data_IF_097562292364
#
_entry.id   IF_097562292364
#
_cell.length_a   1.000
_cell.length_b   1.000
_cell.length_c   1.000
_cell.angle_alpha   90.00
_cell.angle_beta   90.00
_cell.angle_gamma   90.00
#
_symmetry.space_group_name_H-M   'P 1'
#
loop_
_entity.id
_entity.type
_entity.pdbx_description
1 polymer ?
#
# COMPACT_ATOMS: atom_id res chain seq x y z
N UNK A 1 35.35 -100.23 34.04
CA UNK A 1 34.91 -99.67 33.39
C UNK A 1 34.32 -98.47 34.16
N UNK A 2 35.41 -97.48 34.57
CA UNK A 2 36.11 -96.36 34.08
C UNK A 2 34.84 -95.27 33.22
N UNK A 3 35.16 -93.84 33.66
CA UNK A 3 35.92 -93.01 34.65
C UNK A 3 35.43 -91.80 34.82
N UNK A 4 35.81 -91.09 35.95
CA UNK A 4 35.92 -89.51 36.06
C UNK A 4 34.94 -88.64 35.39
N UNK A 5 34.80 -87.67 36.41
CA UNK A 5 35.19 -86.28 36.28
C UNK A 5 34.48 -85.36 37.60
N UNK A 6 35.47 -85.06 38.60
CA UNK A 6 35.01 -83.56 39.18
C UNK A 6 35.93 -82.35 38.12
N UNK A 7 35.73 -81.14 38.37
CA UNK A 7 34.91 -80.14 39.41
C UNK A 7 34.61 -79.23 39.35
N UNK A 8 34.73 -78.30 40.80
CA UNK A 8 34.04 -77.08 40.94
C UNK A 8 33.50 -76.09 39.94
N UNK A 9 32.40 -75.09 40.55
CA UNK A 9 32.89 -73.75 40.92
C UNK A 9 31.34 -73.20 42.25
N UNK A 10 32.00 -72.46 43.15
CA UNK A 10 31.03 -71.68 43.71
C UNK A 10 30.65 -70.27 42.67
N UNK A 11 29.82 -69.78 43.21
CA UNK A 11 29.37 -68.29 43.31
C UNK A 11 27.86 -67.96 43.72
N UNK A 12 28.68 -67.28 45.37
CA UNK A 12 28.22 -66.48 45.79
C UNK A 12 27.19 -65.80 45.20
N UNK A 13 25.90 -65.88 45.20
CA UNK A 13 24.92 -64.79 44.29
C UNK A 13 24.72 -63.63 45.25
N UNK A 14 25.29 -62.51 45.22
CA UNK A 14 24.79 -61.45 46.26
C UNK A 14 23.46 -61.08 45.99
N UNK A 15 22.60 -60.84 46.58
CA UNK A 15 20.81 -60.95 46.38
C UNK A 15 20.99 -59.35 46.11
N UNK A 16 20.59 -58.92 44.72
CA UNK A 16 19.88 -57.42 44.75
C UNK A 16 19.62 -56.67 45.33
N UNK A 17 19.80 -55.87 46.43
CA UNK A 17 19.26 -55.10 47.14
C UNK A 17 17.60 -54.97 47.20
N UNK A 18 16.16 -55.47 47.40
CA UNK A 18 15.06 -55.38 46.94
C UNK A 18 14.57 -53.98 47.23
N UNK A 19 15.51 -52.84 48.03
CA UNK A 19 15.24 -51.74 48.03
C UNK A 19 15.60 -50.96 47.30
N UNK A 20 16.54 -51.02 46.50
CA UNK A 20 17.70 -50.07 45.78
C UNK A 20 16.99 -49.16 45.02
N UNK A 21 15.88 -49.51 44.11
CA UNK A 21 14.91 -48.43 43.74
C UNK A 21 14.08 -47.35 44.47
N UNK A 22 14.04 -47.85 45.84
CA UNK A 22 13.63 -47.49 46.60
C UNK A 22 14.47 -45.96 47.33
N UNK A 23 15.61 -46.41 47.56
CA UNK A 23 17.02 -45.93 48.02
C UNK A 23 17.46 -44.78 47.03
N UNK A 24 17.25 -45.08 46.04
CA UNK A 24 17.54 -44.36 44.59
C UNK A 24 16.15 -43.37 44.49
N UNK A 25 14.88 -43.41 44.72
CA UNK A 25 13.48 -42.35 44.76
C UNK A 25 13.71 -41.74 45.79
N UNK A 26 13.88 -42.17 47.32
CA UNK A 26 14.33 -41.46 48.10
C UNK A 26 15.56 -40.90 47.88
N UNK A 27 16.70 -41.03 47.64
CA UNK A 27 17.74 -39.86 47.43
C UNK A 27 17.15 -38.76 46.62
N UNK A 28 16.27 -38.98 45.46
CA UNK A 28 16.06 -37.71 44.51
C UNK A 28 15.27 -37.09 45.24
N UNK A 29 14.18 -37.48 45.61
CA UNK A 29 13.07 -36.89 46.53
C UNK A 29 13.24 -35.93 47.67
N UNK A 30 14.80 -36.75 48.50
CA UNK A 30 15.62 -35.93 49.54
C UNK A 30 16.20 -34.23 48.60
N UNK A 31 17.34 -34.67 47.64
CA UNK A 31 17.76 -33.77 47.15
C UNK A 31 17.20 -32.40 46.69
N UNK A 32 15.90 -33.22 46.06
CA UNK A 32 14.92 -32.37 45.20
C UNK A 32 13.78 -31.01 46.31
N UNK A 33 13.67 -31.83 47.49
CA UNK A 33 13.37 -31.45 48.59
C UNK A 33 14.43 -29.97 49.24
N UNK A 34 15.41 -30.48 49.32
CA UNK A 34 16.51 -29.93 49.69
C UNK A 34 16.44 -28.59 48.92
N UNK A 35 16.55 -28.78 47.43
CA UNK A 35 17.10 -27.53 46.50
C UNK A 35 15.72 -26.44 46.84
N UNK A 36 14.47 -27.17 47.19
CA UNK A 36 13.33 -26.54 46.89
C UNK A 36 13.35 -25.84 48.50
N UNK A 37 13.59 -26.32 49.71
CA UNK A 37 13.87 -25.42 50.89
C UNK A 37 14.60 -24.44 50.65
N UNK A 38 16.00 -24.23 50.25
CA UNK A 38 17.00 -23.58 49.88
C UNK A 38 16.12 -22.88 49.24
N UNK A 39 15.54 -22.75 47.76
CA UNK A 39 15.11 -21.49 47.20
C UNK A 39 13.76 -20.84 47.91
N UNK A 40 13.14 -21.44 49.04
CA UNK A 40 12.12 -21.32 49.75
C UNK A 40 12.71 -19.88 50.86
N UNK A 41 13.77 -20.71 51.22
CA UNK A 41 14.56 -19.63 52.65
C UNK A 41 15.15 -18.64 51.81
N UNK A 42 15.89 -19.18 50.66
CA UNK A 42 16.60 -17.85 49.47
C UNK A 42 15.40 -16.60 49.49
N UNK A 43 13.85 -17.06 49.31
CA UNK A 43 12.89 -16.03 49.34
C UNK A 43 12.56 -14.99 50.32
N UNK A 44 12.12 -16.08 51.67
CA UNK A 44 11.89 -15.67 52.44
C UNK A 44 13.35 -14.50 53.09
N UNK A 45 14.54 -14.92 53.25
CA UNK A 45 15.52 -14.02 53.25
C UNK A 45 15.73 -12.85 52.55
N UNK A 46 15.43 -12.79 51.14
CA UNK A 46 15.16 -11.32 50.60
C UNK A 46 14.16 -10.45 50.46
N UNK A 47 13.29 -10.91 51.84
CA UNK A 47 12.27 -10.08 51.97
C UNK A 47 11.87 -9.00 51.62
N UNK A 48 10.99 -8.68 50.54
CA UNK A 48 10.87 -7.48 49.98
C UNK A 48 9.89 -6.55 51.57
N UNK A 49 10.53 -6.09 51.87
CA UNK A 49 10.26 -4.75 52.94
C UNK A 49 9.35 -4.29 52.08
N UNK A 50 7.83 -4.08 52.67
CA UNK A 50 6.60 -3.98 52.92
C UNK A 50 6.91 -2.10 53.23
N UNK A 51 7.11 -1.39 52.08
CA UNK A 51 7.11 -0.05 52.20
C UNK A 51 5.60 0.74 52.95
N UNK A 52 5.66 0.81 54.21
CA UNK A 52 3.79 1.64 54.48
C UNK A 52 3.66 2.75 53.56
N UNK A 53 2.84 2.87 53.16
CA UNK A 53 2.32 3.98 52.33
C UNK A 53 2.60 5.31 52.75
N UNK A 54 3.45 6.74 52.49
CA UNK A 54 2.95 7.59 52.58
C UNK A 54 2.39 8.66 51.83
N UNK A 55 0.88 9.29 53.04
CA UNK A 55 -0.11 9.73 51.95
C UNK A 55 0.43 11.05 51.51
N UNK A 56 0.77 11.14 50.24
CA UNK A 56 0.66 12.42 49.53
C UNK A 56 0.26 12.39 48.40
N UNK A 57 -0.93 13.52 48.12
CA UNK A 57 -1.94 13.55 47.02
C UNK A 57 -0.91 14.47 45.94
N UNK A 58 -0.35 13.92 44.66
CA UNK A 58 0.00 14.28 43.80
C UNK A 58 -0.54 13.27 42.94
N UNK A 59 -1.21 13.86 41.61
CA UNK A 59 -1.38 13.22 40.15
C UNK A 59 -0.44 12.54 39.77
N UNK A 60 -0.12 10.92 39.61
CA UNK A 60 0.95 10.23 39.19
C UNK A 60 0.99 10.44 37.59
N UNK A 61 1.72 10.97 37.09
CA UNK A 61 2.00 10.55 35.58
C UNK A 61 2.36 8.64 35.52
N UNK A 62 2.27 7.96 34.26
CA UNK A 62 1.86 7.09 34.40
C UNK A 62 3.51 6.00 33.69
N UNK A 63 3.59 4.94 34.36
CA UNK A 63 4.99 4.23 34.85
C UNK A 63 5.75 4.19 33.42
N UNK A 64 7.03 4.79 32.70
CA UNK A 64 7.36 4.12 31.45
C UNK A 64 7.64 2.34 31.16
N UNK A 65 6.63 2.19 30.26
CA UNK A 65 6.97 0.73 30.07
C UNK A 65 8.22 0.61 29.55
N UNK A 66 9.08 -0.68 29.19
CA UNK A 66 10.23 -0.89 28.72
C UNK A 66 9.57 -0.68 27.13
N UNK A 67 10.51 0.41 26.67
CA UNK A 67 9.93 0.37 24.92
C UNK A 67 10.70 0.09 23.96
N UNK A 68 10.17 -1.43 23.58
CA UNK A 68 10.30 -2.07 22.73
C UNK A 68 10.08 -1.75 21.26
N UNK A 69 10.95 -1.33 20.49
CA UNK A 69 11.21 -1.44 19.06
C UNK A 69 10.75 -0.18 17.86
N UNK A 70 10.05 0.17 18.31
CA UNK A 70 9.68 1.63 16.88
C UNK A 70 9.28 2.61 17.77
N UNK A 71 9.26 3.92 17.12
CA UNK A 71 8.93 5.28 17.72
C UNK A 71 7.64 5.63 17.79
N UNK A 72 7.05 5.98 18.95
CA UNK A 72 5.78 6.44 19.27
C UNK A 72 4.92 6.86 18.09
N UNK A 73 3.92 6.89 17.98
CA UNK A 73 3.22 7.49 16.71
C UNK A 73 1.83 8.40 17.59
N UNK A 74 1.78 8.82 18.61
CA UNK A 74 0.72 9.21 19.37
C UNK A 74 0.50 10.41 19.06
N UNK A 75 1.93 11.47 18.51
CA UNK A 75 1.53 12.63 17.65
C UNK A 75 0.97 12.24 16.08
N UNK A 76 1.19 11.54 16.07
CA UNK A 76 0.56 11.32 14.49
C UNK A 76 -0.97 10.90 14.49
N UNK A 77 -0.69 10.20 15.69
CA UNK A 77 -2.80 9.80 15.25
C UNK A 77 -3.31 10.84 15.45
N UNK A 78 -3.21 11.70 16.44
CA UNK A 78 -3.90 13.26 16.78
C UNK A 78 -4.48 13.67 15.47
N UNK A 79 -3.43 13.64 14.42
CA UNK A 79 -3.39 14.45 12.71
C UNK A 79 -3.88 13.21 11.85
N UNK A 80 -4.41 12.11 12.39
CA UNK A 80 -4.35 11.34 11.66
C UNK A 80 -5.56 11.45 10.79
N UNK A 81 -5.60 11.08 9.20
CA UNK A 81 -6.63 10.95 8.80
C UNK A 81 -7.04 9.77 8.11
N UNK A 82 -8.84 9.57 9.16
CA UNK A 82 -9.25 8.78 9.75
C UNK A 82 -9.86 8.15 8.11
N UNK A 83 -10.49 8.44 7.25
CA UNK A 83 -10.70 8.24 6.10
C UNK A 83 -9.59 7.84 5.15
N UNK A 84 -8.48 8.14 5.01
CA UNK A 84 -7.32 7.27 4.37
C UNK A 84 -6.84 5.68 5.38
N UNK A 85 -7.00 6.15 6.46
CA UNK A 85 -6.56 5.14 7.16
C UNK A 85 -8.48 3.87 6.50
N UNK A 86 -9.12 4.36 6.52
CA UNK A 86 -10.26 3.71 6.24
C UNK A 86 -10.01 2.85 4.50
N UNK A 87 -9.77 3.54 3.69
CA UNK A 87 -9.92 3.08 2.48
C UNK A 87 -8.32 2.22 2.64
N UNK A 88 -6.73 2.65 3.32
CA UNK A 88 -6.25 1.65 3.40
C UNK A 88 -6.69 0.22 4.34
N UNK A 89 -7.25 0.60 5.18
CA UNK A 89 -7.77 -0.90 6.00
C UNK A 89 -9.00 -2.10 5.27
N UNK A 90 -9.96 -0.94 4.37
CA UNK A 90 -10.10 -1.81 3.61
C UNK A 90 -9.78 -2.39 2.07
N UNK A 91 -8.78 -1.66 1.91
CA UNK A 91 -8.17 -2.71 0.77
C UNK A 91 -6.76 -3.18 0.89
N UNK A 92 -6.34 -3.33 2.38
CA UNK A 92 -5.04 -4.21 2.60
C UNK A 92 -5.37 -5.51 3.86
N UNK A 93 -6.75 -5.11 4.63
CA UNK A 93 -7.04 -5.82 5.88
C UNK A 93 -8.52 -6.48 5.45
N UNK A 94 -9.26 -6.00 4.53
CA UNK A 94 -10.47 -6.60 4.31
C UNK A 94 -10.71 -8.03 3.85
N UNK A 95 -10.04 -8.23 2.76
CA UNK A 95 -9.51 -9.54 2.31
C UNK A 95 -9.61 -10.79 3.53
N UNK A 96 -9.11 -10.36 4.43
CA UNK A 96 -8.73 -11.18 5.64
C UNK A 96 -9.89 -11.32 6.84
N UNK A 97 -9.97 -9.90 7.01
CA UNK A 97 -10.24 -9.61 7.66
C UNK A 97 -12.08 -8.67 7.83
N UNK A 98 -13.15 -9.22 8.62
CA UNK A 98 -14.44 -8.42 8.59
C UNK A 98 -14.18 -8.00 9.66
N UNK A 99 -14.88 -6.09 9.47
CA UNK A 99 -14.49 -5.11 10.02
C UNK A 99 -16.23 -4.56 10.25
N UNK A 100 -17.11 -5.00 10.28
CA UNK A 100 -18.37 -4.79 10.20
C UNK A 100 -18.84 -5.31 11.99
N UNK A 101 -19.70 -4.42 12.77
CA UNK A 101 -20.32 -4.82 14.39
C UNK A 101 -20.20 -6.26 14.38
N UNK A 102 -19.85 -7.02 15.03
CA UNK A 102 -20.57 -8.69 15.03
C UNK A 102 -19.93 -9.50 13.90
N UNK A 103 -19.44 -9.36 12.84
CA UNK A 103 -19.05 -9.81 11.63
C UNK A 103 -18.15 -11.23 12.25
N UNK A 104 -18.36 -12.51 11.40
CA UNK A 104 -17.56 -13.42 11.49
C UNK A 104 -16.23 -13.70 11.20
N UNK A 105 -15.26 -14.47 11.79
CA UNK A 105 -14.07 -14.24 11.89
C UNK A 105 -13.88 -15.24 10.23
N UNK A 106 -13.22 -14.66 9.64
CA UNK A 106 -12.71 -15.53 8.39
C UNK A 106 -10.95 -15.72 8.09
N UNK A 107 -10.11 -15.59 7.27
CA UNK A 107 -8.80 -16.05 7.55
C UNK A 107 -7.75 -15.15 8.70
N UNK A 108 -8.14 -14.10 9.10
CA UNK A 108 -8.17 -13.20 10.29
C UNK A 108 -9.45 -13.01 11.09
N UNK A 109 -9.34 -12.96 12.38
CA UNK A 109 -10.42 -12.31 13.21
C UNK A 109 -10.89 -11.08 12.67
N UNK A 110 -12.37 -11.01 13.70
CA UNK A 110 -13.02 -9.74 12.96
C UNK A 110 -12.56 -8.74 14.11
N UNK A 111 -12.07 -7.35 13.35
CA UNK A 111 -11.46 -6.42 13.44
C UNK A 111 -12.42 -5.09 14.30
N UNK A 112 -13.87 -5.53 14.14
CA UNK A 112 -14.35 -4.42 15.11
C UNK A 112 -14.52 -4.82 16.60
N UNK A 113 -13.86 -3.82 17.12
CA UNK A 113 -13.75 -3.50 18.75
C UNK A 113 -12.18 -3.88 19.25
N UNK A 114 -11.77 -3.89 18.43
CA UNK A 114 -9.78 -4.32 17.95
C UNK A 114 -9.04 -3.70 19.45
N UNK A 115 -9.50 -2.34 19.07
CA UNK A 115 -8.41 -1.08 19.67
C UNK A 115 -9.16 -0.87 21.11
N UNK A 116 -8.19 -1.51 22.18
CA UNK A 116 -8.31 -1.29 23.77
C UNK A 116 -8.80 -2.81 24.15
N UNK A 117 -8.84 -4.13 23.63
CA UNK A 117 -9.51 -5.10 23.60
C UNK A 117 -7.94 -5.88 24.28
N UNK A 118 -8.21 -6.99 24.84
CA UNK A 118 -6.86 -7.91 25.43
C UNK A 118 -6.61 -8.87 24.31
N UNK A 119 -5.31 -8.57 23.59
CA UNK A 119 -4.55 -8.79 22.59
C UNK A 119 -4.81 -10.43 22.21
N UNK A 120 -5.10 -10.41 20.84
CA UNK A 120 -4.88 -12.06 20.47
C UNK A 120 -6.08 -12.76 21.16
N UNK A 121 -7.13 -12.12 21.82
CA UNK A 121 -8.17 -12.76 22.55
C UNK A 121 -9.82 -12.63 21.78
N UNK A 122 -10.07 -12.07 21.05
CA UNK A 122 -11.42 -12.15 20.22
C UNK A 122 -11.66 -13.58 20.13
N UNK A 123 -13.18 -13.41 20.36
CA UNK A 123 -14.06 -14.65 20.56
C UNK A 123 -14.57 -15.19 19.03
N UNK A 124 -14.79 -16.48 18.86
CA UNK A 124 -15.27 -17.33 17.77
C UNK A 124 -13.86 -17.09 16.63
N UNK A 125 -12.52 -16.44 17.01
CA UNK A 125 -10.85 -17.33 16.03
C UNK A 125 -9.84 -18.05 16.96
N UNK A 126 -9.63 -18.58 16.50
CA UNK A 126 -8.18 -19.48 17.07
C UNK A 126 -7.18 -19.20 16.50
N UNK A 127 -6.14 -17.90 17.43
CA UNK A 127 -4.87 -17.53 16.97
C UNK A 127 -3.90 -18.61 17.24
N UNK A 128 -2.81 -18.34 16.43
CA UNK A 128 -1.11 -19.39 16.19
C UNK A 128 -0.89 -19.08 17.58
N UNK A 129 0.01 -20.46 18.16
CA UNK A 129 0.99 -20.41 19.35
C UNK A 129 2.10 -19.15 19.40
N UNK A 130 2.17 -18.28 18.39
CA UNK A 130 3.48 -17.06 18.66
C UNK A 130 2.60 -15.94 18.97
N UNK A 131 1.41 -16.06 18.68
CA UNK A 131 0.95 -14.63 18.83
C UNK A 131 -0.19 -14.97 20.27
N UNK A 132 -0.49 -16.33 20.94
CA UNK A 132 -0.66 -16.42 22.07
C UNK A 132 0.63 -16.15 23.32
N UNK A 133 1.60 -16.62 22.95
CA UNK A 133 2.69 -16.16 24.02
C UNK A 133 3.05 -14.84 24.15
N UNK A 134 2.74 -14.06 22.73
CA UNK A 134 3.37 -12.67 22.65
C UNK A 134 2.08 -11.79 23.18
N UNK A 135 0.88 -12.49 23.31
CA UNK A 135 -0.08 -11.56 24.26
C UNK A 135 -0.01 -11.05 25.83
N UNK A 136 0.33 -9.86 25.49
CA UNK A 136 0.17 -9.29 27.22
C UNK A 136 -0.22 -7.75 27.36
N UNK A 137 -1.34 -7.97 27.66
CA UNK A 137 -2.31 -6.75 27.86
C UNK A 137 -3.19 -6.43 27.11
N UNK A 138 -3.69 -5.13 26.91
CA UNK A 138 -4.56 -4.74 25.64
C UNK A 138 -4.20 -3.86 24.41
N UNK A 139 -5.04 -4.20 23.38
CA UNK A 139 -4.20 -2.92 21.67
C UNK A 139 -4.62 -1.63 22.47
N UNK A 140 -3.02 -1.21 22.65
CA UNK A 140 -2.51 0.15 23.02
C UNK A 140 -2.05 0.95 21.48
N UNK A 141 -2.38 2.07 21.26
CA UNK A 141 -1.71 2.61 20.18
C UNK A 141 -0.43 2.27 19.91
N UNK A 142 0.32 2.33 21.02
CA UNK A 142 2.18 1.40 20.89
C UNK A 142 1.96 0.38 20.16
N UNK A 143 1.47 -0.92 20.79
CA UNK A 143 1.38 -1.71 20.43
C UNK A 143 0.26 -2.31 19.48
N UNK A 144 -0.49 -1.55 18.78
CA UNK A 144 -0.53 -1.86 17.24
C UNK A 144 -0.06 -0.81 16.71
N UNK A 145 0.58 -0.06 16.93
CA UNK A 145 2.05 0.31 15.97
C UNK A 145 3.41 -0.85 15.93
N UNK A 146 3.61 -1.33 16.87
CA UNK A 146 4.28 -1.98 16.77
C UNK A 146 3.85 -3.61 16.22
N UNK A 147 3.16 -3.77 16.12
CA UNK A 147 2.43 -4.78 15.20
C UNK A 147 2.25 -5.06 14.23
N UNK A 148 1.67 -3.31 13.83
CA UNK A 148 1.37 -2.78 12.41
C UNK A 148 2.86 -2.86 11.41
N UNK A 149 3.79 -2.27 11.77
CA UNK A 149 5.41 -2.06 11.56
C UNK A 149 5.70 -3.69 11.08
N UNK A 150 5.62 -4.98 12.13
CA UNK A 150 6.16 -5.77 11.59
C UNK A 150 5.40 -7.54 12.48
N UNK A 151 4.06 -7.61 11.86
CA UNK A 151 3.79 -8.75 12.50
C UNK A 151 4.48 -9.45 12.91
N UNK A 152 5.56 -10.64 12.23
CA UNK A 152 6.85 -11.65 12.09
C UNK A 152 7.79 -11.32 13.49
N UNK A 153 7.96 -10.14 13.44
CA UNK A 153 8.98 -9.77 14.02
C UNK A 153 8.52 -9.49 16.12
N UNK A 154 7.08 -8.56 15.78
CA UNK A 154 6.36 -8.71 16.95
C UNK A 154 5.71 -9.96 17.29
N UNK A 155 5.70 -10.81 17.15
CA UNK A 155 5.15 -12.85 17.28
C UNK A 155 5.84 -13.31 16.30
N UNK A 156 7.08 -13.81 16.31
CA UNK A 156 7.68 -14.86 15.16
C UNK A 156 7.02 -16.19 15.19
N UNK A 157 6.66 -16.77 13.52
CA UNK A 157 5.70 -17.40 13.79
C UNK A 157 4.02 -17.63 13.57
N UNK A 158 3.67 -16.41 13.72
CA UNK A 158 2.23 -15.96 13.30
C UNK A 158 1.73 -16.16 12.40
N UNK A 159 0.78 -16.62 11.97
CA UNK A 159 -0.41 -16.92 10.93
C UNK A 159 -0.62 -15.51 10.20
N UNK A 160 -0.35 -14.28 11.10
CA UNK A 160 -0.39 -12.88 10.01
C UNK A 160 0.52 -12.62 8.86
N UNK A 161 0.91 -13.46 7.81
CA UNK A 161 1.78 -13.15 6.96
C UNK A 161 2.29 -11.87 6.43
N UNK A 162 1.47 -11.23 6.89
CA UNK A 162 1.64 -9.22 6.69
C UNK A 162 2.96 -9.15 6.74
N UNK A 163 3.85 -8.44 5.65
CA UNK A 163 5.03 -7.94 5.70
C UNK A 163 5.33 -6.17 6.82
N UNK A 164 3.73 -6.10 7.05
CA UNK A 164 3.51 -4.41 7.52
C UNK A 164 3.74 -3.44 7.33
N UNK A 165 3.44 -2.20 7.91
CA UNK A 165 3.13 -1.19 7.60
C UNK A 165 4.62 -0.25 7.83
N UNK A 166 5.75 0.18 6.79
CA UNK A 166 6.93 0.75 7.76
C UNK A 166 6.53 2.21 7.45
N UNK A 167 5.75 3.23 6.86
CA UNK A 167 5.69 4.72 7.17
C UNK A 167 4.31 4.89 8.29
N UNK A 168 5.24 5.60 9.08
CA UNK A 168 4.61 6.29 10.23
C UNK A 168 3.35 7.18 10.32
N UNK A 169 3.35 7.45 9.12
CA UNK A 169 1.62 8.36 8.87
C UNK A 169 0.67 7.02 8.61
N UNK A 170 1.15 5.78 7.68
CA UNK A 170 -0.04 5.74 7.24
C UNK A 170 -0.21 4.49 8.06
N UNK A 171 0.69 3.97 9.16
CA UNK A 171 0.35 3.31 10.36
C UNK A 171 -0.71 3.96 11.43
N UNK A 172 -0.77 5.10 11.52
CA UNK A 172 -1.26 5.78 12.38
C UNK A 172 -2.69 6.74 11.30
N UNK A 173 -2.67 6.52 10.62
CA UNK A 173 -3.97 6.76 9.64
C UNK A 173 -4.76 5.53 9.81
N UNK A 174 -4.30 4.05 10.09
CA UNK A 174 -4.92 2.88 10.17
C UNK A 174 -5.27 2.48 11.35
N UNK A 175 -4.37 3.27 12.24
CA UNK A 175 -4.67 2.75 13.81
C UNK A 175 -5.96 3.70 13.82
N UNK A 176 -5.76 4.70 13.63
CA UNK A 176 -6.97 6.23 13.85
C UNK A 176 -8.33 5.53 13.15
N UNK A 177 -8.22 5.02 12.32
CA UNK A 177 -9.54 4.34 11.78
C UNK A 177 -9.92 2.86 12.27
N UNK A 178 -8.92 1.98 12.53
CA UNK A 178 -8.92 0.90 13.38
C UNK A 178 -9.69 1.51 15.05
N UNK A 179 -9.35 2.38 15.47
CA UNK A 179 -10.08 2.85 16.50
C UNK A 179 -11.33 3.34 16.49
N UNK A 180 -12.08 3.74 14.88
CA UNK A 180 -13.33 4.78 15.09
C UNK A 180 -14.34 2.85 14.54
N UNK A 181 -13.44 1.59 14.44
CA UNK A 181 -14.75 0.33 14.45
C UNK A 181 -14.85 0.11 16.25
N UNK A 182 -15.67 0.61 16.72
CA UNK A 182 -16.03 0.50 18.20
C UNK A 182 -17.09 1.16 18.70
N UNK A 183 -17.68 0.71 19.51
CA UNK A 183 -19.28 1.76 20.33
C UNK A 183 -18.35 2.33 20.91
N UNK A 184 -17.12 2.37 21.63
CA UNK A 184 -16.77 2.85 22.30
C UNK A 184 -15.28 2.96 22.23
N UNK A 185 -14.87 3.72 21.35
CA UNK A 185 -13.36 4.17 20.87
C UNK A 185 -12.42 4.52 21.95
N UNK A 186 -11.41 4.36 22.15
CA UNK A 186 -10.39 4.15 23.18
C UNK A 186 -10.16 6.01 23.04
N UNK A 187 -9.76 6.52 23.99
CA UNK A 187 -9.52 8.11 24.19
C UNK A 187 -8.29 8.40 23.12
N UNK A 188 -8.05 9.28 22.19
CA UNK A 188 -7.03 9.76 21.41
C UNK A 188 -5.84 9.89 22.73
N UNK A 189 -4.45 9.62 22.49
CA UNK A 189 -3.43 10.27 23.30
C UNK A 189 -3.70 11.86 23.58
N UNK A 190 -3.40 11.85 24.68
CA UNK A 190 -3.01 13.45 25.60
C UNK A 190 -1.67 13.81 24.91
N UNK A 191 -1.99 15.08 24.19
CA UNK A 191 -0.14 15.98 23.47
C UNK A 191 0.79 15.71 24.66
N UNK A 192 1.69 15.03 25.07
CA UNK A 192 2.56 15.31 25.72
C UNK A 192 2.70 14.02 26.63
N UNK A 193 2.18 12.90 26.49
CA UNK A 193 2.54 12.03 27.31
C UNK A 193 3.30 10.44 26.93
N UNK A 194 4.50 10.58 26.41
CA UNK A 194 5.09 9.61 26.30
C UNK A 194 6.14 9.87 25.22
N UNK A 195 7.44 10.05 25.27
CA UNK A 195 8.76 9.59 24.38
C UNK A 195 9.54 11.03 23.75
N UNK A 196 10.63 11.33 23.95
CA UNK A 196 11.23 12.24 23.09
C UNK A 196 11.12 12.44 21.65
N UNK A 197 10.89 13.28 20.96
CA UNK A 197 10.69 13.77 19.47
C UNK A 197 12.57 13.92 19.08
N UNK A 198 12.83 13.51 18.81
CA UNK A 198 14.27 13.95 17.75
C UNK A 198 13.22 14.20 16.67
N UNK A 199 13.29 15.85 16.71
CA UNK A 199 12.40 16.25 15.28
C UNK A 199 13.85 16.46 14.49
N UNK A 200 13.17 15.92 13.29
CA UNK A 200 13.97 15.86 11.85
C UNK A 200 12.75 16.68 11.13
N UNK A 201 13.55 18.08 11.03
CA UNK A 201 12.86 19.27 10.40
C UNK A 201 12.35 18.52 8.58
N UNK A 202 11.22 17.62 8.71
CA UNK A 202 10.32 17.05 7.91
C UNK A 202 9.46 18.36 7.73
N UNK A 203 9.08 18.92 6.66
CA UNK A 203 7.85 19.35 6.16
C UNK A 203 7.02 18.83 6.02
N UNK A 204 5.89 19.10 6.50
CA UNK A 204 4.49 18.64 6.59
C UNK A 204 4.00 17.55 5.23
N UNK A 205 3.17 16.68 4.97
CA UNK A 205 2.61 16.94 3.57
C UNK A 205 0.91 17.09 3.93
N UNK A 206 0.50 17.69 3.25
CA UNK A 206 -1.05 18.42 3.35
C UNK A 206 -1.79 16.88 2.65
N UNK A 207 -3.32 17.22 3.21
CA UNK A 207 -4.04 15.99 2.97
C UNK A 207 -4.72 15.31 1.93
N UNK A 208 -4.87 14.14 2.22
CA UNK A 208 -5.80 13.64 1.17
C UNK A 208 -7.10 14.45 1.17
N UNK A 209 -7.29 15.00 -0.50
CA UNK A 209 -8.53 15.33 -1.03
C UNK A 209 -8.43 14.86 -2.53
N UNK A 210 -8.81 14.44 -3.49
CA UNK A 210 -9.88 15.07 -4.48
C UNK A 210 -8.63 15.48 -5.59
N UNK A 211 -7.66 15.25 -5.99
CA UNK A 211 -6.75 16.04 -6.49
C UNK A 211 -5.02 15.84 -6.67
N UNK A 212 -4.52 14.29 -6.64
CA UNK A 212 -3.68 13.72 -6.81
C UNK A 212 -2.94 13.95 -7.86
N UNK A 213 -1.54 15.22 -8.23
CA UNK A 213 -0.89 15.30 -9.35
C UNK A 213 -0.70 14.07 -10.27
N UNK A 214 -1.09 14.43 -12.08
CA UNK A 214 -0.50 13.29 -12.56
C UNK A 214 0.71 13.19 -12.84
N UNK A 215 1.56 12.30 -12.48
CA UNK A 215 3.21 11.53 -12.38
C UNK A 215 4.08 12.72 -12.96
N UNK A 216 3.80 13.22 -14.30
CA UNK A 216 4.10 14.22 -15.10
C UNK A 216 4.50 15.73 -14.28
N UNK A 217 3.84 16.10 -13.86
CA UNK A 217 3.45 17.35 -13.07
C UNK A 217 4.12 16.84 -11.48
N UNK A 218 4.27 15.64 -11.16
CA UNK A 218 5.25 15.33 -9.50
C UNK A 218 6.80 15.26 -10.23
N UNK A 219 7.38 15.65 -11.26
CA UNK A 219 9.23 14.86 -12.07
C UNK A 219 9.30 16.69 -11.55
N UNK A 220 9.12 17.54 -11.25
CA UNK A 220 9.29 18.82 -11.46
C UNK A 220 9.12 19.32 -9.64
N UNK A 221 8.62 17.91 -8.77
CA UNK A 221 8.82 18.24 -7.07
C UNK A 221 9.46 16.83 -6.94
N UNK A 222 9.88 16.46 -7.67
CA UNK A 222 10.41 14.60 -7.04
C UNK A 222 12.07 14.35 -6.62
N UNK A 223 11.74 14.24 -5.24
CA UNK A 223 12.92 14.02 -4.71
C UNK A 223 13.81 12.90 -4.69
N UNK A 224 14.88 13.05 -5.85
CA UNK A 224 15.61 11.71 -5.80
C UNK A 224 16.47 11.01 -4.46
N UNK A 225 16.63 11.85 -3.68
CA UNK A 225 17.09 11.26 -2.00
C UNK A 225 15.52 10.62 -1.69
N UNK A 226 14.89 10.98 -1.54
CA UNK A 226 13.88 9.75 -1.16
C UNK A 226 13.37 8.53 -2.25
N UNK A 227 13.36 8.94 -3.46
CA UNK A 227 13.39 7.91 -4.38
C UNK A 227 14.65 6.70 -4.30
N UNK A 228 16.24 7.56 -3.97
CA UNK A 228 16.90 6.78 -3.25
C UNK A 228 16.99 6.21 -2.30
N UNK A 229 16.45 6.27 -1.13
CA UNK A 229 15.96 5.61 0.42
C UNK A 229 14.56 4.89 0.01
N UNK A 230 14.03 4.82 -0.81
CA UNK A 230 12.82 3.62 -1.16
C UNK A 230 13.38 2.55 -1.99
N UNK A 231 14.49 2.85 -3.22
CA UNK A 231 15.06 1.61 -3.85
C UNK A 231 15.87 1.03 -2.50
N UNK A 232 16.87 1.74 -1.72
CA UNK A 232 17.61 0.65 -1.21
C UNK A 232 16.77 0.30 0.01
N UNK A 233 15.42 0.37 0.37
CA UNK A 233 14.39 -0.42 1.14
C UNK A 233 13.69 -1.61 0.25
N UNK A 234 13.43 -1.53 -0.89
CA UNK A 234 12.47 -2.49 -1.66
C UNK A 234 12.99 -2.49 -2.60
N UNK A 235 14.11 -2.60 -3.21
CA UNK A 235 14.09 -2.72 -4.69
C UNK A 235 15.65 -3.52 -5.25
N UNK A 236 16.17 -2.83 -4.10
CA UNK A 236 18.14 -3.23 -3.29
C UNK A 236 18.02 -4.58 -3.40
N UNK A 237 17.46 -5.12 -2.75
CA UNK A 237 17.41 -6.87 -2.36
C UNK A 237 17.41 -8.00 -3.83
N UNK A 238 16.70 -6.95 -4.81
CA UNK A 238 16.97 -7.84 -5.91
C UNK A 238 17.49 -7.11 -7.14
N UNK A 239 18.01 -5.96 -7.37
CA UNK A 239 18.39 -5.18 -8.18
C UNK A 239 19.47 -4.54 -7.82
N UNK A 240 20.66 -4.57 -8.61
CA UNK A 240 21.78 -3.25 -8.36
C UNK A 240 21.29 -2.29 -9.47
N UNK A 241 21.95 -1.08 -9.15
CA UNK A 241 21.85 0.11 -9.95
C UNK A 241 23.26 0.82 -10.13
N UNK A 242 24.41 0.18 -9.98
CA UNK A 242 25.56 0.50 -10.00
C UNK A 242 26.11 0.68 -11.33
N UNK A 243 26.85 1.63 -12.27
CA UNK A 243 27.42 1.67 -13.32
C UNK A 243 27.84 0.28 -13.83
N UNK A 244 27.58 -0.85 -14.67
CA UNK A 244 28.90 -1.36 -15.10
C UNK A 244 28.26 -2.93 -13.83
N UNK A 245 27.46 -3.11 -12.92
CA UNK A 245 27.08 -3.59 -11.81
C UNK A 245 26.43 -4.91 -12.40
N UNK A 246 26.84 -6.19 -11.71
CA UNK A 246 26.47 -7.47 -11.59
C UNK A 246 24.73 -7.35 -11.77
N UNK A 247 24.05 -8.55 -12.67
CA UNK A 247 22.79 -8.56 -12.79
C UNK A 247 22.56 -9.48 -11.66
N UNK A 248 21.40 -9.81 -10.72
CA UNK A 248 21.47 -10.31 -9.80
C UNK A 248 19.63 -11.10 -9.72
N UNK A 249 19.08 -11.00 -8.51
CA UNK A 249 17.33 -11.61 -8.82
C UNK A 249 16.40 -10.78 -9.74
N UNK A 250 17.05 -9.59 -9.92
CA UNK A 250 16.44 -8.81 -11.12
C UNK A 250 17.98 -8.37 -11.51
N UNK A 251 17.43 -7.79 -12.98
CA UNK A 251 18.65 -7.31 -13.81
C UNK A 251 19.05 -5.90 -13.25
N UNK A 252 20.44 -5.63 -13.53
CA UNK A 252 20.82 -4.88 -13.01
C UNK A 252 20.14 -3.02 -13.88
N UNK A 253 19.63 -1.89 -12.85
CA UNK A 253 18.28 -1.18 -13.51
C UNK A 253 19.84 0.62 -13.49
N UNK A 254 20.56 0.40 -13.41
CA UNK A 254 21.30 1.32 -14.09
C UNK A 254 21.50 1.48 -15.95
N UNK A 255 21.12 3.11 -16.21
CA UNK A 255 20.56 3.27 -17.17
C UNK A 255 19.01 2.93 -17.83
N UNK A 256 18.05 2.52 -16.96
CA UNK A 256 17.11 1.82 -17.09
C UNK A 256 15.96 2.74 -17.86
N UNK A 257 15.98 4.26 -17.64
CA UNK A 257 14.91 5.18 -18.21
C UNK A 257 15.58 5.71 -19.09
N UNK A 258 14.99 5.36 -19.81
CA UNK A 258 14.55 5.31 -21.84
C UNK A 258 15.70 4.39 -22.53
N UNK A 259 15.77 2.93 -21.63
CA UNK A 259 16.22 1.91 -22.12
C UNK A 259 15.36 1.09 -23.04
N UNK A 260 15.62 0.45 -23.73
CA UNK A 260 14.58 -1.14 -23.94
C UNK A 260 14.13 -1.79 -23.44
N UNK A 261 13.27 -1.71 -23.24
CA UNK A 261 12.12 -2.90 -22.36
C UNK A 261 12.81 -4.35 -22.33
N UNK A 262 12.81 -5.09 -21.14
CA UNK A 262 13.04 -6.69 -21.02
C UNK A 262 14.40 -7.16 -21.29
N UNK A 263 15.38 -5.77 -22.35
CA UNK A 263 16.85 -5.86 -22.99
C UNK A 263 18.00 -5.62 -22.17
N UNK A 264 18.11 -5.85 -21.07
CA UNK A 264 19.41 -5.88 -20.06
C UNK A 264 20.40 -7.21 -20.82
N UNK A 265 21.54 -6.53 -21.11
CA UNK A 265 22.28 -7.57 -21.54
C UNK A 265 22.71 -8.52 -20.44
N UNK A 266 22.58 -9.55 -20.84
CA UNK A 266 23.22 -10.72 -19.71
C UNK A 266 22.34 -11.20 -18.34
N UNK A 267 20.67 -10.58 -18.79
CA UNK A 267 19.93 -11.01 -18.02
C UNK A 267 18.82 -11.92 -18.73
N UNK A 268 18.70 -13.19 -17.92
CA UNK A 268 17.13 -13.40 -18.68
C UNK A 268 15.85 -13.22 -17.68
N UNK A 269 15.02 -13.05 -18.89
CA UNK A 269 13.98 -12.37 -18.62
C UNK A 269 12.65 -13.30 -19.29
N UNK A 270 11.90 -13.33 -17.82
CA UNK A 270 10.62 -14.18 -17.91
C UNK A 270 10.12 -14.32 -19.18
N UNK A 271 9.43 -15.51 -19.76
CA UNK A 271 8.68 -15.45 -20.85
C UNK A 271 7.83 -14.62 -21.30
N UNK A 272 6.98 -14.31 -20.64
CA UNK A 272 5.77 -13.19 -20.12
C UNK A 272 6.40 -11.99 -20.80
N UNK A 273 7.32 -11.56 -19.53
CA UNK A 273 8.09 -9.85 -20.36
C UNK A 273 8.75 -9.69 -21.39
N UNK A 274 9.57 -11.27 -22.32
CA UNK A 274 9.68 -10.74 -23.30
C UNK A 274 9.04 -10.75 -24.56
N UNK A 275 7.54 -11.16 -24.50
CA UNK A 275 6.16 -10.41 -25.09
C UNK A 275 5.91 -9.29 -25.50
N UNK A 276 6.90 -7.84 -24.29
CA UNK A 276 6.23 -7.14 -23.97
C UNK A 276 7.75 -5.95 -24.53
N UNK A 277 8.83 -6.75 -24.86
CA UNK A 277 10.11 -5.84 -25.23
C UNK A 277 10.12 -5.04 -26.26
N UNK A 278 9.23 -4.86 -27.25
CA UNK A 278 9.04 -3.84 -28.35
C UNK A 278 8.69 -2.37 -27.99
N UNK A 279 9.27 -1.90 -26.64
CA UNK A 279 9.34 -0.33 -26.21
C UNK A 279 10.88 0.03 -25.62
N UNK A 280 10.52 1.52 -25.16
CA UNK A 280 11.80 1.78 -24.33
C UNK A 280 10.95 1.93 -22.56
N UNK A 281 11.39 2.10 -21.85
CA UNK A 281 11.22 2.34 -20.72
C UNK A 281 11.25 3.76 -20.65
N UNK A 282 10.41 4.57 -21.38
CA UNK A 282 9.59 6.18 -20.60
C UNK A 282 9.59 5.92 -19.18
N UNK A 283 9.39 7.23 -18.72
CA UNK A 283 9.00 7.52 -17.72
C UNK A 283 7.51 6.73 -17.85
N UNK A 284 6.77 7.25 -18.12
CA UNK A 284 5.24 7.00 -18.23
C UNK A 284 5.10 5.77 -18.05
N UNK A 285 5.62 4.49 -18.97
CA UNK A 285 5.90 3.19 -18.92
C UNK A 285 6.53 2.61 -17.81
N UNK A 286 7.46 3.06 -17.22
CA UNK A 286 7.91 2.99 -15.74
C UNK A 286 6.79 3.00 -14.82
N UNK A 287 5.84 4.32 -14.65
CA UNK A 287 5.15 4.98 -13.61
C UNK A 287 4.31 3.54 -13.23
N UNK A 288 3.54 3.19 -14.76
CA UNK A 288 3.05 1.99 -15.04
C UNK A 288 3.08 0.45 -14.68
N UNK A 289 4.36 0.34 -14.78
CA UNK A 289 5.05 -0.86 -14.30
C UNK A 289 5.18 -1.12 -12.71
N UNK A 290 5.84 0.13 -12.67
CA UNK A 290 6.02 -0.16 -10.70
C UNK A 290 4.60 0.50 -10.23
N UNK A 291 3.63 0.54 -10.52
CA UNK A 291 2.66 0.35 -10.16
C UNK A 291 1.74 -0.81 -9.74
N UNK A 292 2.13 -2.00 -10.94
CA UNK A 292 1.20 -3.04 -10.26
C UNK A 292 2.43 -3.78 -11.75
N UNK A 293 3.64 -4.80 -10.72
CA UNK A 293 4.45 -5.21 -12.25
C UNK A 293 3.40 -6.72 -12.82
N UNK A 294 2.89 -7.12 -11.59
CA UNK A 294 2.20 -8.36 -12.08
C UNK A 294 1.18 -8.51 -12.54
N UNK A 295 0.16 -7.07 -12.94
CA UNK A 295 -0.86 -6.70 -13.40
C UNK A 295 -0.48 -6.59 -14.76
N UNK A 296 0.71 -5.63 -14.68
CA UNK A 296 1.24 -5.24 -16.42
C UNK A 296 1.55 -6.06 -17.03
N UNK A 297 2.14 -7.04 -16.66
CA UNK A 297 3.32 -8.38 -17.23
C UNK A 297 2.53 -9.67 -16.52
N UNK A 298 1.44 -10.30 -16.81
CA UNK A 298 1.00 -11.71 -16.08
C UNK A 298 2.23 -12.74 -16.09
N UNK A 299 2.45 -13.37 -15.27
CA UNK A 299 3.84 -14.43 -15.09
C UNK A 299 5.01 -13.38 -15.38
N UNK A 300 5.57 -12.32 -15.22
CA UNK A 300 6.79 -11.57 -14.37
C UNK A 300 7.06 -12.29 -13.34
N UNK A 301 8.62 -12.94 -13.51
CA UNK A 301 9.68 -13.25 -12.65
C UNK A 301 9.31 -11.90 -11.51
N UNK A 302 8.99 -10.56 -11.49
CA UNK A 302 9.02 -9.77 -10.71
C UNK A 302 7.77 -9.66 -10.07
N UNK A 303 7.77 -10.79 -9.05
CA UNK A 303 6.18 -10.31 -7.99
C UNK A 303 6.35 -9.62 -7.12
N UNK A 304 6.19 -8.16 -7.57
CA UNK A 304 6.32 -7.14 -6.89
C UNK A 304 4.99 -6.74 -6.59
N UNK A 305 4.41 -6.32 -5.56
CA UNK A 305 2.90 -5.63 -5.54
C UNK A 305 2.69 -4.21 -5.81
N UNK A 306 3.58 -3.88 -6.27
CA UNK A 306 3.62 -2.22 -6.88
C UNK A 306 3.31 -1.15 -5.75
N UNK A 307 4.04 0.25 -6.06
CA UNK A 307 3.63 1.59 -5.58
C UNK A 307 2.93 2.05 -5.58
N UNK A 308 1.83 2.49 -4.50
CA UNK A 308 0.58 2.75 -5.06
C UNK A 308 0.59 4.27 -5.37
N UNK A 309 1.41 4.92 -4.54
CA UNK A 309 2.01 6.40 -4.07
C UNK A 309 2.43 7.77 -5.41
N UNK A 310 1.40 7.95 -6.02
CA UNK A 310 2.81 8.74 -7.19
C UNK A 310 3.42 9.13 -7.11
N UNK A 311 3.34 9.52 -6.05
CA UNK A 311 4.87 10.92 -5.61
C UNK A 311 5.90 10.04 -5.30
N UNK A 312 5.62 8.40 -4.70
CA UNK A 312 7.02 7.52 -4.47
C UNK A 312 7.15 7.24 -5.30
N UNK A 313 6.15 6.70 -6.44
CA UNK A 313 7.02 6.00 -8.25
C UNK A 313 7.46 7.54 -8.84
N UNK A 314 7.50 8.93 -8.31
CA UNK A 314 8.21 9.58 -9.07
C UNK A 314 9.61 9.98 -8.86
N UNK A 315 9.62 9.83 -7.07
CA UNK A 315 11.03 9.91 -6.55
C UNK A 315 11.74 8.87 -7.17
N UNK A 316 11.18 7.58 -7.27
CA UNK A 316 11.93 6.67 -7.55
C UNK A 316 12.53 5.97 -9.14
N UNK A 317 11.61 7.08 -9.76
CA UNK A 317 11.70 7.44 -11.12
C UNK A 317 13.15 8.51 -11.48
N UNK A 318 12.71 9.48 -10.63
CA UNK A 318 14.29 10.22 -10.49
C UNK A 318 15.10 9.97 -10.14
N UNK A 319 15.27 9.08 -9.32
CA UNK A 319 16.60 8.68 -9.14
C UNK A 319 17.21 8.12 -9.97
N UNK A 320 16.15 6.82 -10.25
CA UNK A 320 16.87 5.79 -11.35
C UNK A 320 16.96 6.78 -12.24
N UNK A 321 16.61 7.41 -13.19
CA UNK A 321 16.88 8.59 -14.37
C UNK A 321 18.28 9.17 -13.71
N UNK A 322 18.61 9.48 -12.49
CA UNK A 322 20.07 9.92 -11.83
C UNK A 322 21.10 9.00 -12.01
N UNK A 323 20.83 7.72 -12.24
CA UNK A 323 21.40 6.73 -12.29
C UNK A 323 22.00 6.20 -13.44
N UNK A 324 22.37 7.34 -14.68
CA UNK A 324 22.33 6.82 -16.09
C UNK A 324 23.42 7.72 -16.72
N UNK A 325 24.01 7.64 -17.72
CA UNK A 325 24.83 8.48 -18.41
C UNK A 325 24.28 8.60 -19.22
N UNK A 326 23.35 8.83 -19.54
CA UNK A 326 22.10 9.24 -20.72
C UNK A 326 20.58 9.60 -19.82
N UNK A 327 20.58 10.41 -19.09
CA UNK A 327 19.51 10.61 -18.18
C UNK A 327 18.41 11.37 -18.97
N UNK A 328 17.38 10.92 -19.00
CA UNK A 328 15.88 11.76 -19.84
C UNK A 328 15.91 13.23 -18.87
N UNK A 329 15.69 13.91 -19.82
CA UNK A 329 14.68 14.64 -19.44
C UNK A 329 13.34 14.91 -18.75
N UNK A 330 13.68 14.79 -17.55
CA UNK A 330 11.97 13.89 -16.94
C UNK A 330 11.18 15.74 -17.05
N UNK A 331 11.46 16.65 -17.27
CA UNK A 331 11.14 17.70 -17.26
C UNK A 331 10.36 18.12 -19.17
N UNK A 332 10.99 17.10 -19.82
CA UNK A 332 10.76 17.77 -21.20
C UNK A 332 9.78 15.86 -22.05
N UNK A 333 9.54 15.16 -20.87
CA UNK A 333 8.64 14.08 -20.36
C UNK A 333 7.39 14.51 -19.78
N UNK A 334 7.62 15.88 -18.75
CA UNK A 334 6.30 16.21 -18.68
C UNK A 334 6.03 17.76 -19.43
N UNK A 335 6.28 18.09 -20.50
CA UNK A 335 6.39 18.93 -21.40
C UNK A 335 6.90 19.89 -20.92
N UNK A 336 7.39 21.18 -21.98
CA UNK A 336 8.61 21.76 -21.77
C UNK A 336 7.89 23.05 -20.76
N UNK A 337 9.08 23.12 -19.30
CA UNK A 337 9.15 24.66 -18.65
C UNK A 337 8.94 25.62 -19.23
N UNK A 338 8.11 26.56 -19.05
CA UNK A 338 7.99 27.87 -20.04
C UNK A 338 9.23 28.65 -20.14
N UNK A 339 10.09 29.26 -20.86
CA UNK A 339 10.57 30.45 -20.45
C UNK A 339 9.73 31.32 -21.56
N UNK A 340 8.81 32.44 -20.76
CA UNK A 340 9.03 34.24 -21.09
C UNK A 340 7.34 34.00 -21.40
N UNK A 341 6.15 34.23 -20.20
CA UNK A 341 5.13 35.02 -20.52
C UNK A 341 3.88 34.15 -21.30
N UNK A 342 2.83 34.35 -20.37
CA UNK A 342 2.27 35.16 -19.57
C UNK A 342 0.77 34.26 -19.07
N UNK A 343 0.42 34.30 -17.71
CA UNK A 343 -0.29 33.68 -16.72
C UNK A 343 -1.38 32.51 -17.16
N UNK A 344 -2.16 31.72 -16.28
CA UNK A 344 -3.42 31.63 -15.80
C UNK A 344 -3.71 30.03 -16.24
N UNK A 345 -3.70 28.87 -15.21
CA UNK A 345 -4.87 28.21 -14.87
C UNK A 345 -4.95 26.99 -15.09
N UNK A 346 -4.32 26.35 -14.86
CA UNK A 346 -4.99 24.42 -15.03
C UNK A 346 -5.72 23.91 -13.54
N UNK A 347 -6.73 22.97 -14.24
CA UNK A 347 -7.40 21.71 -13.10
C UNK A 347 -7.51 20.72 -13.88
N UNK A 348 -7.86 19.73 -13.23
CA UNK A 348 -7.19 18.37 -12.69
C UNK A 348 -7.81 16.84 -13.80
N UNK A 349 -6.78 16.16 -14.06
CA UNK A 349 -7.91 14.95 -14.49
C UNK A 349 -7.85 13.79 -13.11
N UNK A 350 -8.66 12.94 -13.54
CA UNK A 350 -9.30 11.38 -12.49
C UNK A 350 -9.72 11.05 -13.68
N UNK A 351 -8.90 9.47 -13.86
CA UNK A 351 -8.99 8.53 -14.25
C UNK A 351 -8.54 7.40 -12.99
N UNK A 352 -9.26 5.92 -13.56
CA UNK A 352 -8.66 4.71 -13.22
C UNK A 352 -7.50 3.94 -13.92
N UNK A 353 -6.42 4.19 -13.54
CA UNK A 353 -5.18 3.57 -13.78
C UNK A 353 -5.07 1.96 -14.34
N UNK A 354 -6.19 1.18 -13.73
CA UNK A 354 -5.90 -0.17 -14.03
C UNK A 354 -6.56 -1.15 -15.84
N UNK A 355 -6.97 -0.09 -16.61
CA UNK A 355 -7.55 0.02 -17.86
C UNK A 355 -6.65 -0.47 -18.43
N UNK A 356 -7.41 -1.13 -19.45
CA UNK A 356 -6.40 -1.35 -21.14
C UNK A 356 -6.40 0.25 -22.01
N UNK A 357 -5.03 1.03 -21.95
CA UNK A 357 -5.02 2.54 -22.33
C UNK A 357 -6.35 2.73 -23.10
N UNK A 358 -7.10 3.85 -23.21
CA UNK A 358 -7.61 3.98 -24.12
C UNK A 358 -8.03 3.87 -25.56
N UNK A 359 -6.66 4.29 -26.24
CA UNK A 359 -6.04 3.86 -27.35
C UNK A 359 -6.38 2.15 -27.98
N UNK A 360 -6.03 1.26 -26.80
CA UNK A 360 -6.16 -0.43 -27.03
C UNK A 360 -7.69 -0.39 -26.86
N UNK A 361 -7.96 0.04 -26.01
CA UNK A 361 -10.04 -0.03 -25.82
C UNK A 361 -10.61 0.58 -27.33
N UNK A 362 -10.23 1.29 -28.13
CA UNK A 362 -11.08 2.14 -29.15
C UNK A 362 -10.47 0.86 -30.05
N UNK A 363 -9.03 0.15 -30.27
CA UNK A 363 -9.29 -1.28 -31.38
C UNK A 363 -10.13 -2.27 -31.19
N UNK A 364 -11.38 -2.46 -29.86
CA UNK A 364 -12.14 -3.19 -29.92
C UNK A 364 -13.52 -2.65 -29.59
N UNK A 365 -13.46 -1.32 -29.79
CA UNK A 365 -14.70 -0.72 -29.24
C UNK A 365 -16.48 -1.00 -29.71
N UNK A 366 -17.19 -1.00 -29.37
CA UNK A 366 -18.61 -1.19 -30.21
C UNK A 366 -18.72 0.33 -30.58
N UNK A 367 -19.19 0.76 -31.71
CA UNK A 367 -19.68 2.14 -31.60
C UNK A 367 -21.07 2.21 -31.46
N UNK A 368 -22.07 0.67 -31.50
CA UNK A 368 -23.31 0.82 -31.62
C UNK A 368 -23.54 0.90 -30.06
N UNK A 369 -22.59 0.19 -29.19
CA UNK A 369 -23.21 0.40 -28.02
C UNK A 369 -22.86 1.89 -27.28
N UNK A 370 -22.30 2.41 -27.77
CA UNK A 370 -21.67 3.81 -27.85
C UNK A 370 -22.84 4.86 -28.04
N UNK A 371 -23.42 4.58 -29.37
CA UNK A 371 -24.23 4.84 -29.63
C UNK A 371 -25.67 4.57 -28.69
N UNK A 372 -25.84 3.59 -28.32
CA UNK A 372 -26.99 3.49 -27.22
C UNK A 372 -27.16 3.98 -25.89
N UNK A 373 -25.82 3.78 -25.34
CA UNK A 373 -25.08 4.89 -24.10
C UNK A 373 -25.69 6.13 -24.32
N UNK A 374 -25.08 6.95 -25.75
CA UNK A 374 -25.10 8.49 -25.82
C UNK A 374 -26.95 8.72 -26.07
N UNK A 375 -27.74 7.73 -26.55
CA UNK A 375 -29.13 8.12 -26.80
C UNK A 375 -29.50 8.11 -25.02
N UNK A 376 -29.18 7.17 -24.43
CA UNK A 376 -29.62 6.99 -22.91
C UNK A 376 -29.04 8.21 -21.72
N UNK A 377 -28.12 8.67 -21.97
CA UNK A 377 -27.25 9.49 -20.87
C UNK A 377 -27.02 11.25 -21.40
N UNK A 378 -26.71 11.01 -22.84
CA UNK A 378 -26.04 12.20 -23.62
C UNK A 378 -27.63 12.82 -24.47
N UNK A 379 -28.36 12.70 -24.99
CA UNK A 379 -29.23 12.97 -25.84
C UNK A 379 -30.15 13.88 -24.94
N UNK A 380 -30.97 14.41 -23.85
CA UNK A 380 -31.28 14.69 -23.43
C UNK A 380 -30.63 16.48 -23.37
N UNK A 381 -29.56 16.29 -23.57
CA UNK A 381 -28.91 18.01 -23.06
C UNK A 381 -28.15 17.63 -24.60
N UNK A 382 -27.39 16.77 -25.39
CA UNK A 382 -26.53 17.16 -26.61
C UNK A 382 -27.49 16.67 -27.70
N UNK A 383 -27.10 17.33 -29.24
CA UNK A 383 -27.31 16.75 -30.38
C UNK A 383 -25.82 16.72 -30.64
N UNK A 384 -25.83 15.45 -32.23
CA UNK A 384 -24.92 14.68 -32.37
C UNK A 384 -25.29 14.75 -34.00
N UNK A 385 -25.66 15.47 -34.82
CA UNK A 385 -26.20 15.13 -36.12
C UNK A 385 -25.45 16.25 -36.76
N UNK A 386 -24.72 16.64 -37.90
CA UNK A 386 -24.23 17.04 -38.89
C UNK A 386 -25.20 18.62 -38.55
N UNK A 387 -24.79 19.61 -38.46
CA UNK A 387 -25.36 20.90 -38.17
C UNK A 387 -26.66 20.78 -37.34
N UNK A 388 -26.46 20.22 -36.41
CA UNK A 388 -27.63 19.90 -35.51
C UNK A 388 -27.79 21.30 -34.21
N UNK A 389 -28.68 21.89 -34.11
CA UNK A 389 -28.47 23.26 -32.86
C UNK A 389 -28.13 22.66 -31.67
N UNK A 390 -27.48 23.29 -30.66
CA UNK A 390 -26.73 23.30 -29.87
C UNK A 390 -28.05 23.46 -28.64
N UNK A 391 -28.07 22.86 -27.64
CA UNK A 391 -29.08 23.36 -26.24
C UNK A 391 -28.59 23.08 -24.71
N UNK A 392 -29.22 22.50 -24.51
CA UNK A 392 -28.68 22.53 -22.36
C UNK A 392 -26.83 22.11 -22.77
N UNK A 393 -26.31 21.32 -23.44
CA UNK A 393 -24.97 21.34 -24.15
C UNK A 393 -25.08 21.52 -25.39
N UNK A 394 -23.75 21.65 -26.01
CA UNK A 394 -23.15 21.94 -27.67
C UNK A 394 -23.58 20.74 -28.12
N UNK A 395 -24.10 21.15 -29.31
CA UNK A 395 -23.56 19.83 -30.38
C UNK A 395 -22.12 19.43 -30.27
N UNK A 396 -22.07 18.27 -30.67
CA UNK A 396 -20.98 16.78 -30.70
C UNK A 396 -20.53 16.54 -31.74
N UNK A 397 -21.28 16.54 -33.07
CA UNK A 397 -20.48 16.37 -34.19
C UNK A 397 -19.33 16.84 -34.63
N UNK A 398 -18.91 15.73 -35.02
CA UNK A 398 -17.37 16.30 -35.19
C UNK A 398 -16.08 16.83 -34.22
N UNK A 399 -16.77 15.95 -32.54
CA UNK A 399 -16.13 16.38 -31.68
C UNK A 399 -14.86 16.20 -31.02
N UNK A 400 -14.32 14.52 -31.92
CA UNK A 400 -13.13 13.94 -31.39
C UNK A 400 -12.25 14.46 -32.31
N UNK A 401 -11.10 15.16 -32.02
CA UNK A 401 -10.31 15.83 -32.58
C UNK A 401 -10.39 17.44 -32.64
N UNK A 402 -11.17 17.88 -32.66
CA UNK A 402 -11.81 19.42 -32.74
C UNK A 402 -11.61 19.86 -31.37
N UNK A 403 -10.87 21.29 -31.68
CA UNK A 403 -11.20 22.08 -30.72
C UNK A 403 -11.76 22.15 -29.29
N UNK A 404 -11.34 22.42 -28.39
CA UNK A 404 -12.14 21.96 -26.58
C UNK A 404 -12.89 22.83 -26.12
N UNK A 405 -13.58 23.13 -26.56
CA UNK A 405 -14.74 24.32 -25.55
C UNK A 405 -15.11 25.63 -26.71
N UNK A 406 -14.70 24.93 -27.70
CA UNK A 406 -14.90 25.97 -29.20
C UNK A 406 -16.35 25.97 -30.23
N UNK A 407 -17.26 24.45 -29.56
CA UNK A 407 -18.49 24.88 -30.57
C UNK A 407 -19.33 26.24 -30.72
N UNK A 408 -19.45 26.26 -32.31
CA UNK A 408 -19.69 27.43 -32.66
C UNK A 408 -21.00 27.88 -31.97
N UNK A 409 -21.47 29.17 -31.52
CA UNK A 409 -22.87 29.57 -30.82
C UNK A 409 -23.38 28.68 -29.64
N UNK A 410 -22.01 28.25 -29.03
CA UNK A 410 -22.25 27.77 -27.66
C UNK A 410 -21.74 28.66 -26.82
N UNK A 411 -22.56 28.90 -25.64
CA UNK A 411 -22.04 29.47 -24.68
C UNK A 411 -21.42 28.69 -23.36
N UNK A 412 -20.19 28.01 -23.57
CA UNK A 412 -19.29 27.28 -22.13
C UNK A 412 -19.11 28.22 -21.30
N UNK A 413 -19.05 27.69 -19.40
CA UNK A 413 -19.04 28.19 -18.61
C UNK A 413 -17.26 29.04 -18.19
N UNK A 414 -17.19 29.46 -17.46
CA UNK A 414 -16.03 30.46 -17.41
C UNK A 414 -14.73 29.60 -17.56
N UNK A 415 -15.11 28.29 -16.65
CA UNK A 415 -14.23 27.57 -16.28
C UNK A 415 -13.52 26.71 -17.62
N UNK A 416 -14.74 26.20 -18.55
CA UNK A 416 -14.31 25.72 -19.64
C UNK A 416 -13.87 26.10 -20.62
N UNK A 417 -13.74 27.91 -20.74
CA UNK A 417 -13.22 28.48 -21.91
C UNK A 417 -11.61 28.41 -21.30
N UNK A 418 -11.34 28.56 -19.73
CA UNK A 418 -10.11 28.85 -19.11
C UNK A 418 -9.05 27.38 -19.35
N UNK A 419 -9.87 26.28 -19.89
CA UNK A 419 -9.49 24.80 -20.21
C UNK A 419 -9.53 25.00 -21.60
N UNK A 420 -9.76 25.59 -22.62
CA UNK A 420 -9.94 25.73 -23.69
C UNK A 420 -8.64 25.47 -24.57
N UNK A 421 -7.47 24.94 -24.16
CA UNK A 421 -6.23 25.00 -24.52
C UNK A 421 -5.44 23.88 -25.68
N UNK A 422 -6.23 23.28 -26.17
CA UNK A 422 -6.10 21.57 -26.70
C UNK A 422 -7.34 20.95 -27.73
N UNK A 423 -7.33 20.05 -28.37
CA UNK A 423 -7.87 19.41 -29.20
C UNK A 423 -8.73 18.47 -27.95
N UNK A 424 -9.97 17.93 -28.45
CA UNK A 424 -10.74 16.67 -27.57
C UNK A 424 -10.30 15.10 -28.69
N UNK A 425 -8.74 15.27 -27.97
CA UNK A 425 -8.35 13.57 -28.46
C UNK A 425 -8.88 12.75 -27.86
N UNK A 426 -8.58 11.29 -27.79
CA UNK A 426 -9.53 10.25 -27.43
C UNK A 426 -8.68 9.95 -26.06
N UNK A 427 -7.64 10.37 -25.54
CA UNK A 427 -7.41 11.16 -24.26
C UNK A 427 -7.63 11.60 -23.19
N UNK A 428 -7.92 13.11 -23.92
CA UNK A 428 -9.16 13.87 -23.14
C UNK A 428 -10.41 13.58 -23.27
N UNK A 429 -10.92 13.46 -23.97
CA UNK A 429 -12.52 12.21 -24.47
C UNK A 429 -12.23 11.66 -23.12
N UNK A 430 -11.56 10.85 -22.86
CA UNK A 430 -11.46 9.67 -21.65
C UNK A 430 -11.38 10.14 -20.63
N UNK A 431 -10.61 11.11 -20.10
CA UNK A 431 -10.91 11.88 -18.58
C UNK A 431 -11.86 12.33 -18.41
N UNK A 432 -12.11 13.94 -19.54
CA UNK A 432 -13.19 14.47 -19.33
C UNK A 432 -14.30 13.55 -18.99
N UNK A 433 -14.97 12.24 -19.92
CA UNK A 433 -16.31 11.18 -19.90
C UNK A 433 -15.86 10.52 -18.60
N UNK A 434 -15.24 10.55 -18.21
CA UNK A 434 -15.00 10.18 -16.32
C UNK A 434 -15.35 10.54 -15.09
N UNK A 435 -15.13 11.66 -15.34
CA UNK A 435 -15.70 13.08 -14.39
C UNK A 435 -15.21 14.26 -14.94
N UNK A 436 -16.27 14.62 -15.92
CA UNK A 436 -16.01 16.64 -15.96
C UNK A 436 -16.04 17.65 -15.28
N UNK A 437 -16.33 17.51 -13.90
CA UNK A 437 -16.66 18.53 -13.28
C UNK A 437 -15.32 18.23 -12.48
N UNK A 438 -14.70 17.29 -11.95
CA UNK A 438 -13.15 17.01 -11.89
C UNK A 438 -12.02 17.86 -12.39
N UNK A 439 -12.62 17.11 -13.90
CA UNK A 439 -11.59 17.63 -15.10
C UNK A 439 -11.83 19.14 -15.49
N UNK A 440 -12.83 19.64 -15.62
CA UNK A 440 -13.04 20.74 -15.32
C UNK A 440 -13.89 21.55 -13.90
N UNK A 441 -13.52 21.89 -12.64
CA UNK A 441 -13.84 22.51 -11.75
C UNK A 441 -14.62 23.50 -12.19
N UNK A 442 -15.98 23.69 -11.84
CA UNK A 442 -16.54 24.69 -12.48
C UNK A 442 -17.30 24.73 -13.78
N UNK A 443 -17.09 23.74 -14.27
CA UNK A 443 -17.84 23.31 -15.86
C UNK A 443 -19.66 23.18 -15.39
N UNK A 444 -20.47 23.90 -16.63
CA UNK A 444 -21.40 23.38 -16.39
C UNK A 444 -21.98 22.42 -16.69
N UNK A 445 -21.00 21.07 -17.39
CA UNK A 445 -21.51 20.12 -17.65
C UNK A 445 -21.01 18.81 -16.46
N UNK A 446 -22.73 19.12 -15.42
CA UNK A 446 -22.89 18.28 -13.96
C UNK A 446 -23.17 16.48 -14.75
N UNK A 447 -22.38 15.90 -14.90
CA UNK A 447 -22.63 14.62 -15.26
C UNK A 447 -21.69 14.11 -13.82
N UNK A 448 -22.57 12.83 -13.73
CA UNK A 448 -21.62 11.61 -12.57
C UNK A 448 -20.57 11.01 -13.21
N UNK A 449 -20.42 10.77 -14.52
CA UNK A 449 -19.40 10.01 -15.53
C UNK A 449 -19.30 8.78 -15.83
N UNK A 450 -18.58 8.25 -16.85
CA UNK A 450 -19.11 7.02 -16.75
C UNK A 450 -17.06 6.17 -16.40
N UNK A 451 -18.01 5.81 -15.40
CA UNK A 451 -16.66 5.08 -14.84
C UNK A 451 -16.06 3.73 -15.36
N UNK A 452 -16.34 2.65 -15.84
CA UNK A 452 -16.26 1.95 -16.55
C UNK A 452 -15.24 2.70 -17.59
N UNK A 453 -14.06 1.96 -18.54
CA UNK A 453 -13.12 1.97 -19.39
C UNK A 453 -13.84 1.61 -20.95
N UNK A 454 -13.92 0.37 -20.90
CA UNK A 454 -14.76 -0.09 -22.37
C UNK A 454 -15.97 0.52 -22.46
N UNK A 455 -16.79 0.84 -21.98
CA UNK A 455 -17.64 2.09 -21.90
C UNK A 455 -17.61 3.62 -22.07
N UNK A 456 -16.10 4.35 -21.99
CA UNK A 456 -15.76 5.26 -22.69
C UNK A 456 -15.37 4.85 -23.91
N UNK A 457 -14.47 3.97 -23.90
CA UNK A 457 -13.89 3.89 -25.37
C UNK A 457 -14.98 3.39 -26.38
N UNK A 458 -16.21 2.41 -26.04
CA UNK A 458 -17.35 2.56 -26.64
C UNK A 458 -18.09 3.96 -27.34
N UNK A 459 -18.18 4.86 -26.49
CA UNK A 459 -18.80 6.52 -26.46
C UNK A 459 -17.81 6.99 -27.46
N UNK A 460 -16.40 7.09 -27.18
CA UNK A 460 -15.66 7.78 -27.92
C UNK A 460 -15.48 7.40 -29.35
N UNK A 461 -15.47 5.68 -29.65
CA UNK A 461 -15.68 5.41 -31.05
C UNK A 461 -16.84 6.02 -31.84
N UNK A 462 -18.18 6.13 -30.93
CA UNK A 462 -19.26 6.11 -31.37
C UNK A 462 -19.02 8.01 -31.93
N UNK A 463 -18.65 8.90 -30.63
CA UNK A 463 -18.51 10.26 -31.21
C UNK A 463 -17.20 10.63 -32.17
N UNK A 464 -16.29 9.45 -32.63
CA UNK A 464 -15.53 9.39 -33.89
C UNK A 464 -16.53 9.25 -35.01
N UNK A 465 -17.55 8.25 -35.16
CA UNK A 465 -17.96 8.11 -36.54
C UNK A 465 -19.04 9.11 -36.54
N UNK A 466 -19.35 9.91 -35.91
CA UNK A 466 -20.13 11.07 -36.26
C UNK A 466 -19.28 12.32 -36.39
N UNK A 467 -18.52 11.76 -37.49
CA UNK A 467 -17.54 13.57 -37.84
C UNK A 467 -17.30 13.40 -39.67
N UNK A 468 -17.16 14.26 -40.25
CA UNK A 468 -16.70 14.36 -41.60
C UNK A 468 -15.25 13.30 -41.93
N UNK A 469 -14.28 14.07 -40.48
CA UNK A 469 -13.27 13.72 -40.74
C UNK A 469 -12.92 12.98 -39.30
N UNK A 470 -13.31 11.48 -39.60
CA UNK A 470 -13.37 10.56 -38.35
C UNK A 470 -11.51 10.17 -38.00
N UNK A 471 -10.98 10.48 -37.02
CA UNK A 471 -9.79 10.37 -36.00
C UNK A 471 -9.32 8.69 -36.28
N UNK A 472 -7.96 8.58 -36.94
CA UNK A 472 -7.11 7.23 -37.16
C UNK A 472 -6.86 6.67 -35.95
N UNK A 473 -7.04 6.40 -34.71
CA UNK A 473 -6.83 5.54 -33.72
C UNK A 473 -5.45 4.29 -33.91
N UNK A 474 -4.45 5.00 -34.28
CA UNK A 474 -3.01 4.17 -34.58
C UNK A 474 -2.09 4.42 -33.45
#
# INVERSE_FOLDING_TARGET
MSDQNHPSSGHGGKGRDPLLLNKIAGGILSAGLLVWIAIHIAGVMTGEKEVKKPVIKTAEAPVAAKTSGIPSIDGLIVKADVKKGEAFVQQQCAACHTLNKGGAAGVGPNLYGVMGEPMFKKAGYTFSGAVTKAASGVWTYQKMNEWLDDPQKFAPGTRMGYTGIKNDNVRADAIAYLRTLSDNPIPLPKPGAGGSAVASKGAAPAGLDSGAPVITTLYASADASKGEAFFQQQCSACHTVTKGGANGVGPNLYGVVGAPMFAKAGYTFSGAAKKHADGKWTPHELDEWLYAPTKAVPGTHMAYPGIKNNQTRADVIAYLNKQSDHPVNLAAAAGPAATTATAAGAAPTGLDSSAPSVKTLLASAAPAKGQAMFQQQCSACHSINKGGANGVGPNLYGVVGAKMFAAAGYSFSSAAKKHATGDWTAHELNEWLYDPMKAVPGTHMAYPGIKNNVARANMIAYLNQQSDHPETFK
#
